data_IF_564794765187
#
_entry.id   IF_564794765187
#
_cell.length_a   1.000
_cell.length_b   1.000
_cell.length_c   1.000
_cell.angle_alpha   90.00
_cell.angle_beta   90.00
_cell.angle_gamma   90.00
#
_symmetry.space_group_name_H-M   'P 1'
#
loop_
_entity.id
_entity.type
_entity.pdbx_description
1 polymer ?
#
# COMPACT_ATOMS: atom_id res chain seq x y z
N UNK A 1 34.48 -4.27 3.58
CA UNK A 1 34.62 -4.29 4.86
C UNK A 1 33.17 -4.48 5.37
N UNK A 2 32.68 -5.56 6.32
CA UNK A 2 31.17 -4.88 6.62
C UNK A 2 31.13 -3.75 7.37
N UNK A 3 30.02 -3.00 7.42
CA UNK A 3 29.78 -2.09 8.43
C UNK A 3 29.56 -2.74 9.52
N UNK A 4 29.50 -2.41 10.77
CA UNK A 4 29.49 -2.87 11.79
C UNK A 4 27.96 -3.29 12.41
N UNK A 5 27.70 -4.41 12.51
CA UNK A 5 25.87 -4.29 13.14
C UNK A 5 25.60 -3.35 13.77
N UNK A 6 24.77 -2.84 13.84
CA UNK A 6 23.92 -1.38 14.80
C UNK A 6 23.37 -2.74 15.96
N UNK A 7 23.70 -2.30 17.08
CA UNK A 7 23.51 -3.39 18.68
C UNK A 7 22.23 -2.04 19.36
N UNK A 8 21.10 -2.65 19.58
CA UNK A 8 20.51 -1.58 20.29
C UNK A 8 20.06 -2.63 21.89
N UNK A 9 21.06 -2.07 22.39
CA UNK A 9 20.58 -2.79 24.30
C UNK A 9 19.04 -2.65 24.77
N UNK A 10 18.45 -3.15 25.46
CA UNK A 10 17.60 -2.89 26.44
C UNK A 10 16.32 -3.06 25.35
N UNK A 11 16.06 -3.22 24.05
CA UNK A 11 14.73 -3.24 23.31
C UNK A 11 13.57 -3.86 23.89
N UNK A 12 12.59 -2.58 24.51
CA UNK A 12 11.28 -2.85 25.06
C UNK A 12 10.34 -3.94 23.67
N UNK A 13 9.86 -5.28 24.13
CA UNK A 13 9.28 -5.98 22.85
C UNK A 13 8.02 -6.52 23.94
N UNK A 14 6.86 -6.89 23.17
CA UNK A 14 5.93 -7.57 23.71
C UNK A 14 5.87 -9.12 23.45
N UNK A 15 5.49 -10.24 24.77
CA UNK A 15 5.88 -11.88 24.15
C UNK A 15 4.04 -11.88 23.35
N UNK A 16 3.43 -12.77 22.64
CA UNK A 16 2.67 -13.33 22.67
C UNK A 16 2.63 -14.50 22.59
N UNK A 17 1.66 -15.53 23.28
CA UNK A 17 1.85 -17.15 23.00
C UNK A 17 1.05 -18.01 22.42
N UNK A 18 0.33 -17.04 20.99
CA UNK A 18 -0.30 -17.63 20.47
C UNK A 18 -0.96 -16.73 19.39
N UNK A 19 -0.42 -16.72 17.70
CA UNK A 19 -0.53 -15.86 16.72
C UNK A 19 -1.31 -16.93 15.50
N UNK A 20 -2.18 -15.80 14.85
CA UNK A 20 -2.92 -16.24 13.86
C UNK A 20 -2.29 -15.35 12.44
N UNK A 21 -1.42 -15.91 11.92
CA UNK A 21 -0.86 -15.70 10.77
C UNK A 21 0.42 -14.73 10.55
N UNK A 22 0.80 -14.08 11.86
CA UNK A 22 2.03 -13.52 11.71
C UNK A 22 3.59 -14.77 12.10
N UNK A 23 4.34 -14.89 11.16
CA UNK A 23 4.87 -15.95 10.92
C UNK A 23 5.80 -15.85 12.55
N UNK A 24 6.46 -14.94 12.93
CA UNK A 24 6.80 -14.75 14.16
C UNK A 24 7.12 -13.61 15.03
N UNK A 25 6.62 -12.54 14.62
CA UNK A 25 6.39 -11.36 15.11
C UNK A 25 5.67 -10.64 14.47
N UNK A 26 5.89 -8.97 15.04
CA UNK A 26 5.25 -7.78 14.14
C UNK A 26 6.52 -6.78 14.83
N UNK A 27 7.23 -6.51 13.76
CA UNK A 27 7.88 -4.84 13.90
C UNK A 27 7.06 -3.76 13.79
N UNK A 28 6.45 -3.05 15.38
CA UNK A 28 5.71 -1.68 14.99
C UNK A 28 6.43 -0.64 14.91
N UNK A 29 5.99 -0.20 13.12
CA UNK A 29 6.64 1.71 13.29
C UNK A 29 5.63 2.38 13.36
N UNK A 30 4.42 2.55 14.18
CA UNK A 30 3.61 3.71 14.80
C UNK A 30 4.37 4.39 15.42
N UNK A 31 3.64 5.56 15.86
CA UNK A 31 4.22 6.64 17.05
C UNK A 31 4.41 6.47 17.66
N UNK A 32 3.63 4.79 18.36
CA UNK A 32 4.17 5.02 20.00
C UNK A 32 5.23 4.58 20.66
N UNK A 33 5.36 4.87 21.66
CA UNK A 33 6.53 4.96 22.86
C UNK A 33 7.41 4.03 22.87
N UNK A 34 6.58 2.92 22.35
CA UNK A 34 7.41 1.55 22.46
C UNK A 34 7.39 1.10 20.79
N UNK A 35 7.45 1.72 20.02
CA UNK A 35 7.40 1.52 18.32
C UNK A 35 8.83 1.36 17.75
N UNK A 36 9.41 0.84 17.22
CA UNK A 36 11.10 0.46 16.67
C UNK A 36 11.54 2.02 16.34
N UNK A 37 10.96 2.80 15.48
CA UNK A 37 11.65 4.02 15.58
C UNK A 37 11.63 4.94 16.81
N UNK A 38 10.44 4.55 17.46
CA UNK A 38 11.19 5.82 19.42
C UNK A 38 11.92 4.76 20.01
N UNK A 39 12.10 3.56 19.90
CA UNK A 39 13.23 2.96 20.47
C UNK A 39 14.67 3.11 19.75
N UNK A 40 15.19 3.44 18.69
CA UNK A 40 16.23 3.60 18.10
C UNK A 40 16.36 5.19 18.49
N UNK A 41 15.20 5.84 18.42
CA UNK A 41 15.59 7.52 18.50
C UNK A 41 16.56 7.40 20.02
N UNK A 42 16.21 6.64 20.74
CA UNK A 42 17.61 6.45 21.77
C UNK A 42 18.66 6.45 21.95
N UNK A 43 18.73 5.39 20.66
CA UNK A 43 20.03 5.31 20.23
C UNK A 43 20.84 6.06 19.31
N UNK A 44 20.33 7.01 18.64
CA UNK A 44 20.41 8.05 17.98
C UNK A 44 19.30 8.34 16.90
N UNK A 45 18.96 9.57 17.36
CA UNK A 45 17.64 10.38 17.08
C UNK A 45 17.46 10.81 15.35
N UNK A 46 18.63 10.68 14.62
CA UNK A 46 18.47 10.61 13.35
C UNK A 46 18.34 9.82 12.64
N UNK A 47 17.93 8.16 13.59
CA UNK A 47 17.17 7.07 12.72
C UNK A 47 15.69 7.33 12.83
N UNK A 48 15.20 7.91 13.83
CA UNK A 48 13.91 7.93 14.12
C UNK A 48 13.34 9.46 13.30
N UNK A 49 13.97 10.32 12.79
CA UNK A 49 13.03 11.21 11.81
C UNK A 49 12.42 10.48 11.06
N UNK A 50 12.93 10.03 10.09
CA UNK A 50 12.82 9.54 8.84
C UNK A 50 12.85 8.29 8.84
N UNK A 51 11.94 7.04 7.96
CA UNK A 51 12.73 5.83 7.31
C UNK A 51 11.42 5.43 5.66
N UNK A 52 11.65 4.16 5.49
CA UNK A 52 11.38 4.51 4.22
C UNK A 52 11.57 2.95 3.90
N UNK A 53 10.68 2.13 3.03
CA UNK A 53 10.64 0.99 2.62
C UNK A 53 10.12 0.97 1.09
N UNK A 54 10.43 -0.08 0.68
CA UNK A 54 10.03 -0.44 -0.35
C UNK A 54 9.19 -1.52 -1.36
N UNK A 55 8.32 -2.17 -1.30
CA UNK A 55 7.53 -3.38 -1.12
C UNK A 55 7.73 -3.83 -2.52
N UNK A 56 8.53 -4.75 -3.03
CA UNK A 56 8.57 -5.95 -3.84
C UNK A 56 7.08 -6.69 -4.21
N UNK A 57 6.56 -6.51 -5.84
CA UNK A 57 5.24 -6.77 -5.68
C UNK A 57 4.87 -8.77 -5.63
N UNK A 58 3.98 -9.05 -4.56
CA UNK A 58 3.50 -9.96 -4.25
C UNK A 58 3.05 -10.88 -5.63
N UNK A 59 3.31 -11.58 -5.57
CA UNK A 59 2.83 -13.22 -6.04
C UNK A 59 2.10 -13.93 -5.34
N UNK A 60 0.92 -14.70 -5.75
CA UNK A 60 0.18 -15.45 -5.20
C UNK A 60 1.11 -17.15 -6.10
N UNK A 61 2.11 -17.10 -6.99
CA UNK A 61 2.48 -17.69 -7.46
C UNK A 61 3.96 -18.10 -6.79
N UNK A 62 3.30 -19.56 -6.06
CA UNK A 62 4.56 -20.38 -4.87
C UNK A 62 5.82 -20.64 -5.51
N UNK A 63 5.83 -20.54 -7.22
CA UNK A 63 7.36 -21.14 -7.69
C UNK A 63 7.72 -19.74 -7.98
N UNK A 64 7.56 -18.50 -7.67
CA UNK A 64 8.44 -17.47 -8.14
C UNK A 64 9.10 -16.99 -6.56
N UNK A 65 10.43 -16.52 -6.77
CA UNK A 65 11.61 -16.33 -6.34
C UNK A 65 11.27 -15.06 -5.76
N UNK A 66 10.95 -15.39 -4.04
CA UNK A 66 11.01 -14.33 -3.43
C UNK A 66 12.44 -13.11 -3.44
N UNK A 67 12.23 -12.22 -3.54
CA UNK A 67 13.25 -10.96 -3.83
C UNK A 67 12.96 -10.13 -2.53
N UNK A 68 13.49 -9.99 -1.27
CA UNK A 68 13.36 -9.21 0.04
C UNK A 68 12.82 -7.70 -0.65
N UNK A 69 12.54 -7.01 0.13
CA UNK A 69 11.92 -5.45 0.19
C UNK A 69 13.06 -4.86 1.42
N UNK A 70 13.73 -3.78 0.54
CA UNK A 70 14.39 -2.70 1.54
C UNK A 70 13.76 -1.87 2.50
N UNK A 71 14.30 -1.87 3.60
CA UNK A 71 13.44 -0.98 5.05
C UNK A 71 14.78 -0.09 4.81
N UNK A 72 14.75 1.23 5.11
CA UNK A 72 15.70 1.93 5.32
C UNK A 72 15.51 3.30 6.15
N UNK A 73 16.22 3.20 7.62
CA UNK A 73 16.36 3.75 8.73
C UNK A 73 16.94 4.75 8.46
N UNK A 74 16.53 6.32 9.17
CA UNK A 74 16.90 7.52 8.84
C UNK A 74 16.79 8.17 7.44
N UNK A 75 17.15 9.21 7.45
CA UNK A 75 17.64 10.16 6.25
C UNK A 75 18.54 9.60 5.51
N UNK A 76 17.92 8.86 3.91
CA UNK A 76 18.55 8.88 2.73
C UNK A 76 18.87 9.06 1.22
N UNK A 77 19.41 10.39 1.57
CA UNK A 77 19.65 10.93 -0.11
C UNK A 77 19.92 10.40 -0.62
N UNK A 78 19.21 9.83 -1.87
CA UNK A 78 19.44 9.07 -3.10
C UNK A 78 19.87 10.35 -4.25
N UNK A 79 20.53 11.09 -4.17
CA UNK A 79 21.16 12.03 -4.77
C UNK A 79 22.07 11.31 -6.06
N UNK A 80 22.61 10.22 -5.83
CA UNK A 80 23.94 9.30 -6.77
C UNK A 80 23.64 8.28 -7.61
N UNK A 81 22.56 7.72 -7.24
CA UNK A 81 22.75 6.30 -7.98
C UNK A 81 21.45 6.34 -9.10
N UNK A 82 21.83 6.86 -10.66
CA UNK A 82 20.95 7.15 -11.51
C UNK A 82 21.05 5.38 -11.65
N UNK A 83 19.86 4.81 -11.55
CA UNK A 83 19.15 3.56 -12.00
C UNK A 83 18.62 3.34 -13.81
N UNK A 84 19.56 2.21 -13.77
CA UNK A 84 20.16 2.38 -15.57
C UNK A 84 18.86 1.87 -16.39
N UNK A 85 19.48 2.63 -17.91
CA UNK A 85 18.73 3.05 -18.86
C UNK A 85 17.25 2.69 -18.80
N UNK A 86 16.85 4.29 -19.54
CA UNK A 86 15.65 4.43 -19.63
C UNK A 86 14.80 5.32 -19.40
N UNK A 87 14.64 6.25 -18.38
CA UNK A 87 14.10 7.21 -17.89
C UNK A 87 15.14 8.23 -16.71
N UNK A 88 16.08 9.09 -17.60
CA UNK A 88 16.82 10.35 -16.59
C UNK A 88 15.93 11.14 -15.92
N UNK A 89 15.03 10.58 -14.54
CA UNK A 89 14.40 11.62 -13.89
C UNK A 89 14.93 11.10 -12.41
N UNK A 90 15.20 12.63 -11.90
CA UNK A 90 15.07 12.42 -10.29
C UNK A 90 13.96 11.80 -9.78
N UNK A 91 14.46 10.82 -8.66
CA UNK A 91 13.28 10.19 -8.58
C UNK A 91 12.39 11.72 -7.62
N UNK A 92 10.80 11.61 -8.15
CA UNK A 92 9.79 12.39 -7.94
C UNK A 92 8.72 11.94 -6.91
N UNK A 93 8.83 12.51 -5.63
CA UNK A 93 7.82 11.95 -4.82
C UNK A 93 6.66 12.70 -4.78
N UNK A 94 5.73 12.28 -4.86
CA UNK A 94 4.25 12.62 -4.24
C UNK A 94 4.43 12.64 -2.64
N UNK A 95 4.08 13.68 -2.50
CA UNK A 95 4.18 14.04 -0.79
C UNK A 95 2.79 14.76 0.01
N UNK A 96 2.28 14.09 0.60
CA UNK A 96 0.97 14.25 1.41
C UNK A 96 1.18 14.40 2.93
N UNK A 97 0.70 15.78 3.41
CA UNK A 97 0.47 15.90 4.89
C UNK A 97 0.27 14.50 5.99
N UNK A 98 0.69 14.60 6.89
CA UNK A 98 -0.08 13.62 7.74
C UNK A 98 -1.15 14.26 8.93
N UNK A 99 -2.01 13.88 9.02
CA UNK A 99 -3.12 14.18 9.89
C UNK A 99 -2.36 14.03 10.98
N UNK A 100 -2.93 14.68 12.12
CA UNK A 100 -3.04 14.02 13.62
C UNK A 100 -4.41 13.69 13.72
N UNK A 101 -4.48 12.30 14.79
CA UNK A 101 -5.56 11.82 15.41
C UNK A 101 -5.89 11.98 17.09
N UNK A 102 -6.35 12.59 17.56
CA UNK A 102 -6.30 12.80 18.90
C UNK A 102 -6.78 11.48 19.69
N UNK A 103 -7.29 10.51 19.19
CA UNK A 103 -7.48 9.51 19.83
C UNK A 103 -6.78 7.98 19.73
N UNK A 104 -6.48 8.44 18.13
CA UNK A 104 -5.16 7.33 17.70
C UNK A 104 -3.75 7.75 16.88
N UNK A 105 -2.99 8.38 17.94
CA UNK A 105 -1.82 9.26 17.95
C UNK A 105 -0.84 8.23 17.16
N UNK A 106 -0.73 7.28 17.24
CA UNK A 106 0.19 6.25 16.65
C UNK A 106 -0.17 6.03 15.38
N UNK A 107 -1.32 6.24 14.69
CA UNK A 107 -1.22 5.95 13.36
C UNK A 107 -0.80 7.16 12.33
N UNK A 108 -0.09 6.75 11.19
CA UNK A 108 0.10 7.57 10.30
C UNK A 108 -0.58 7.57 9.02
N UNK A 109 -1.81 8.91 9.17
CA UNK A 109 -2.98 9.01 8.81
C UNK A 109 -2.66 9.76 7.76
N UNK A 110 -3.58 10.10 6.97
CA UNK A 110 -2.89 11.39 5.43
C UNK A 110 -4.88 11.47 4.87
N UNK A 111 -5.08 12.67 4.16
CA UNK A 111 -6.21 12.80 3.43
C UNK A 111 -6.07 11.98 2.37
N UNK A 112 -7.73 11.95 1.65
CA UNK A 112 -7.76 11.41 0.05
C UNK A 112 -9.26 12.71 -0.27
N UNK A 113 -8.17 13.14 -1.41
CA UNK A 113 -9.41 14.06 -1.85
C UNK A 113 -10.19 13.38 -3.32
N UNK A 114 -9.73 12.08 -3.56
CA UNK A 114 -10.68 11.30 -4.37
C UNK A 114 -9.73 10.11 -5.31
N UNK A 115 -10.42 9.41 -6.26
CA UNK A 115 -9.34 8.72 -6.92
C UNK A 115 -9.76 8.75 -8.74
N UNK A 116 -9.44 8.87 -9.13
CA UNK A 116 -10.06 8.70 -10.65
C UNK A 116 -9.61 7.10 -10.93
N UNK A 117 -10.80 7.10 -12.01
CA UNK A 117 -10.74 5.57 -12.63
C UNK A 117 -11.02 6.27 -13.64
N UNK A 118 -9.84 5.78 -14.98
CA UNK A 118 -9.36 5.98 -16.16
C UNK A 118 -9.43 7.93 -16.24
N UNK A 119 -10.14 8.83 -17.07
CA UNK A 119 -10.69 9.96 -17.09
C UNK A 119 -11.55 10.56 -16.19
N UNK A 120 -12.60 9.40 -15.23
CA UNK A 120 -13.13 9.71 -14.67
C UNK A 120 -13.16 10.33 -13.18
N UNK A 121 -13.52 11.32 -12.17
CA UNK A 121 -12.71 11.49 -10.80
C UNK A 121 -13.71 11.31 -10.06
N UNK A 122 -13.59 10.58 -8.76
CA UNK A 122 -14.10 10.43 -7.77
C UNK A 122 -14.33 11.07 -6.56
N UNK A 123 -14.74 12.38 -6.02
CA UNK A 123 -14.59 13.16 -4.90
C UNK A 123 -14.51 12.08 -3.85
N UNK A 124 -13.67 11.78 -2.92
CA UNK A 124 -13.85 11.40 -1.55
C UNK A 124 -14.92 11.62 -0.57
N UNK A 125 -15.44 10.88 0.44
CA UNK A 125 -16.37 11.36 1.08
C UNK A 125 -15.36 11.93 2.16
N UNK A 126 -16.26 13.05 2.79
CA UNK A 126 -15.30 14.15 3.86
C UNK A 126 -14.72 13.08 5.13
N UNK A 127 -15.29 11.71 5.12
CA UNK A 127 -14.51 10.61 5.94
C UNK A 127 -12.82 10.16 5.74
N UNK A 128 -12.77 10.89 4.35
CA UNK A 128 -11.38 10.09 3.81
C UNK A 128 -10.28 11.53 4.27
N UNK A 129 -11.08 12.60 4.01
CA UNK A 129 -10.01 14.11 3.60
C UNK A 129 -9.45 14.62 4.71
N UNK A 130 -9.77 14.13 6.18
CA UNK A 130 -9.93 14.78 7.16
C UNK A 130 -10.22 13.59 8.67
N UNK A 131 -9.13 14.35 9.62
CA UNK A 131 -9.76 13.66 11.14
C UNK A 131 -10.37 14.47 12.06
N UNK A 132 -11.70 14.29 12.31
CA UNK A 132 -12.39 15.40 13.29
C UNK A 132 -11.48 15.08 14.77
N UNK A 133 -12.47 16.02 15.45
CA UNK A 133 -12.01 16.29 17.16
C UNK A 133 -12.19 14.90 17.51
N UNK A 134 -13.51 14.09 17.42
CA UNK A 134 -13.06 12.49 17.79
C UNK A 134 -12.56 11.60 17.47
N UNK A 135 -11.52 12.01 16.27
CA UNK A 135 -10.51 11.11 16.10
C UNK A 135 -11.04 9.96 14.82
N UNK A 136 -12.39 10.55 14.25
CA UNK A 136 -13.06 9.40 13.05
C UNK A 136 -12.14 10.23 11.71
N UNK A 137 -12.23 9.18 11.14
CA UNK A 137 -11.53 9.44 9.41
C UNK A 137 -10.58 9.35 9.20
N UNK A 138 -9.52 9.69 7.94
CA UNK A 138 -8.59 9.80 7.66
C UNK A 138 -8.02 8.49 6.78
N UNK A 139 -7.52 8.79 5.99
CA UNK A 139 -7.00 6.74 5.37
C UNK A 139 -5.48 6.48 6.69
N UNK A 140 -5.55 5.49 7.09
CA UNK A 140 -3.96 4.69 7.65
C UNK A 140 -3.41 4.37 6.42
N UNK A 141 -2.27 4.68 6.12
CA UNK A 141 -1.43 4.09 6.07
C UNK A 141 -0.78 3.03 6.36
N UNK A 142 -1.26 1.42 5.82
CA UNK A 142 -0.73 0.32 6.46
C UNK A 142 -0.42 -0.70 5.42
N UNK A 143 1.30 -1.11 6.03
CA UNK A 143 1.72 -2.09 5.51
C UNK A 143 1.52 -3.70 5.84
N UNK A 144 0.61 -3.82 6.91
CA UNK A 144 -0.08 -5.02 7.50
C UNK A 144 -1.03 -5.12 7.08
N UNK A 145 -1.71 -4.45 6.61
CA UNK A 145 -3.24 -4.79 5.90
C UNK A 145 -3.00 -4.70 4.43
N UNK A 146 -3.57 -6.18 3.43
CA UNK A 146 -3.34 -6.72 2.25
C UNK A 146 -3.88 -5.65 1.42
N UNK A 147 -5.08 -5.05 1.45
CA UNK A 147 -5.74 -4.71 0.37
C UNK A 147 -6.21 -3.27 0.91
N UNK A 148 -6.63 -2.31 -0.10
CA UNK A 148 -6.96 -0.62 0.38
C UNK A 148 -8.55 -1.16 0.47
N UNK A 149 -8.73 -0.37 1.51
CA UNK A 149 -10.00 -0.63 1.71
C UNK A 149 -10.85 0.85 2.18
N UNK A 150 -11.64 1.15 1.07
CA UNK A 150 -12.81 2.03 1.31
C UNK A 150 -14.08 2.58 1.94
N UNK A 151 -14.83 3.15 2.37
CA UNK A 151 -15.99 2.86 2.46
C UNK A 151 -17.09 2.65 1.64
N UNK A 152 -17.90 1.67 1.80
CA UNK A 152 -18.94 1.09 0.95
C UNK A 152 -19.35 2.24 -0.20
N UNK A 153 -20.20 3.36 -0.16
CA UNK A 153 -20.59 4.04 -1.05
C UNK A 153 -19.74 4.62 -1.91
N UNK A 154 -18.33 4.68 -1.25
CA UNK A 154 -17.11 5.25 -2.07
C UNK A 154 -16.29 4.45 -3.06
N UNK A 155 -16.46 3.24 -2.45
CA UNK A 155 -15.91 1.60 -3.44
C UNK A 155 -16.70 1.25 -4.15
N UNK A 156 -18.25 1.34 -3.88
CA UNK A 156 -19.31 0.64 -4.69
C UNK A 156 -19.35 2.19 -6.03
N UNK A 157 -18.92 3.18 -5.97
CA UNK A 157 -18.89 3.83 -7.22
C UNK A 157 -17.88 3.85 -8.36
N UNK A 158 -16.38 3.25 -7.83
CA UNK A 158 -15.66 3.17 -8.13
C UNK A 158 -15.28 1.95 -8.77
N UNK A 159 -16.14 0.53 -8.25
CA UNK A 159 -15.97 -0.60 -9.42
C UNK A 159 -17.51 -0.67 -10.11
N UNK A 160 -18.08 0.43 -9.69
CA UNK A 160 -19.44 0.81 -10.93
C UNK A 160 -18.49 1.22 -12.18
N UNK A 161 -17.82 2.28 -11.88
CA UNK A 161 -16.86 2.42 -13.41
C UNK A 161 -15.86 1.55 -13.54
N UNK A 162 -15.54 1.50 -13.30
CA UNK A 162 -14.63 0.20 -13.49
C UNK A 162 -15.27 -1.19 -14.05
N UNK A 163 -16.49 -1.50 -13.71
CA UNK A 163 -16.97 -2.55 -14.46
C UNK A 163 -18.00 -1.74 -15.87
N UNK A 164 -18.52 -0.88 -15.59
CA UNK A 164 -18.89 -0.56 -16.86
C UNK A 164 -17.79 0.18 -18.09
N UNK A 165 -16.44 -0.60 -17.89
CA UNK A 165 -15.27 -0.08 -18.92
C UNK A 165 -14.84 -1.43 -19.30
N UNK A 166 -14.75 -2.42 -18.09
CA UNK A 166 -13.92 -3.92 -18.09
C UNK A 166 -14.76 -4.61 -18.91
N UNK A 167 -16.13 -4.52 -17.90
CA UNK A 167 -17.36 -5.82 -18.36
C UNK A 167 -18.03 -5.26 -19.31
N UNK A 168 -17.99 -3.91 -20.19
CA UNK A 168 -18.48 -3.96 -21.63
C UNK A 168 -17.40 -5.24 -22.37
N UNK A 169 -16.13 -5.93 -22.57
CA UNK A 169 -15.64 -5.79 -23.50
C UNK A 169 -15.01 -7.20 -23.07
N UNK A 170 -15.09 -7.85 -21.58
CA UNK A 170 -15.21 -9.17 -20.69
C UNK A 170 -16.10 -9.87 -20.06
N UNK A 171 -15.92 -10.95 -20.00
CA UNK A 171 -16.83 -11.65 -19.36
C UNK A 171 -16.86 -11.84 -18.15
N UNK A 172 -17.51 -12.01 -17.41
CA UNK A 172 -17.59 -11.69 -16.05
C UNK A 172 -17.38 -13.16 -14.86
N UNK A 173 -16.06 -12.87 -13.82
CA UNK A 173 -15.24 -13.97 -13.44
C UNK A 173 -16.64 -14.15 -12.11
N UNK A 174 -18.12 -14.53 -11.85
CA UNK A 174 -18.62 -14.37 -10.39
C UNK A 174 -18.22 -15.55 -9.77
N UNK A 175 -17.87 -16.86 -10.87
CA UNK A 175 -17.79 -17.89 -9.59
C UNK A 175 -15.94 -17.74 -8.72
N UNK A 176 -14.89 -16.68 -9.62
CA UNK A 176 -13.85 -16.35 -9.00
C UNK A 176 -14.58 -15.49 -7.70
N UNK A 177 -15.01 -14.39 -8.00
CA UNK A 177 -15.34 -13.44 -6.80
C UNK A 177 -16.25 -14.22 -5.99
N UNK A 178 -17.23 -14.81 -6.03
CA UNK A 178 -17.60 -15.73 -4.52
C UNK A 178 -16.45 -16.64 -4.35
N UNK A 179 -15.51 -17.33 -4.85
CA UNK A 179 -14.49 -18.25 -4.46
C UNK A 179 -13.24 -17.15 -3.84
N UNK A 180 -12.99 -16.53 -4.55
CA UNK A 180 -11.69 -14.99 -3.56
C UNK A 180 -11.86 -14.10 -2.56
N UNK A 181 -13.41 -13.72 -2.74
CA UNK A 181 -13.92 -12.59 -2.02
C UNK A 181 -13.16 -11.71 -2.73
N UNK A 182 -12.89 -11.27 -4.20
CA UNK A 182 -12.05 -10.30 -4.93
C UNK A 182 -13.51 -9.80 -5.63
N UNK A 183 -13.63 -8.63 -6.25
CA UNK A 183 -14.27 -8.24 -6.91
C UNK A 183 -14.04 -6.90 -7.75
N UNK A 184 -14.89 -6.46 -9.06
CA UNK A 184 -14.98 -7.53 -9.65
C UNK A 184 -13.95 -8.13 -10.52
N UNK A 185 -13.96 -9.50 -10.90
CA UNK A 185 -13.20 -10.32 -11.96
C UNK A 185 -13.74 -10.27 -13.28
N UNK A 186 -12.59 -10.87 -14.42
CA UNK A 186 -13.05 -11.15 -15.28
C UNK A 186 -12.35 -12.28 -16.29
N UNK A 187 -12.47 -12.73 -16.76
CA UNK A 187 -12.01 -13.40 -18.12
C UNK A 187 -11.56 -13.08 -19.08
N UNK A 188 -10.33 -13.10 -19.75
CA UNK A 188 -9.61 -12.48 -20.98
C UNK A 188 -8.81 -13.62 -21.49
N UNK A 189 -8.49 -13.73 -22.98
CA UNK A 189 -7.25 -14.21 -23.71
C UNK A 189 -5.68 -13.81 -23.66
N UNK A 190 -5.71 -13.00 -24.08
CA UNK A 190 -4.64 -12.44 -24.45
C UNK A 190 -3.75 -11.66 -23.38
N UNK A 191 -4.80 -10.61 -23.70
CA UNK A 191 -4.42 -9.14 -23.12
C UNK A 191 -5.94 -8.20 -22.48
N UNK A 192 -5.95 -8.13 -21.47
CA UNK A 192 -6.69 -6.87 -20.58
C UNK A 192 -6.40 -5.85 -20.26
N UNK A 193 -6.77 -5.18 -21.12
CA UNK A 193 -6.89 -3.43 -21.12
C UNK A 193 -7.97 -2.90 -19.71
N UNK A 194 -7.39 -2.20 -18.83
CA UNK A 194 -8.25 -2.00 -17.67
C UNK A 194 -7.76 -0.45 -17.67
N UNK A 195 -8.61 0.05 -17.07
CA UNK A 195 -8.61 1.86 -17.02
C UNK A 195 -7.58 1.94 -15.85
N UNK A 196 -6.77 3.19 -16.01
CA UNK A 196 -5.44 3.31 -15.39
C UNK A 196 -6.14 3.62 -14.06
N UNK A 197 -5.84 3.64 -12.81
CA UNK A 197 -6.04 4.30 -11.16
C UNK A 197 -5.50 5.18 -10.58
N UNK A 198 -5.85 5.70 -10.29
CA UNK A 198 -5.25 7.42 -9.56
C UNK A 198 -5.49 7.39 -8.47
N UNK A 199 -4.52 7.82 -7.08
CA UNK A 199 -5.31 8.53 -6.13
C UNK A 199 -4.56 9.96 -5.64
N UNK A 200 -5.57 10.45 -5.33
CA UNK A 200 -5.27 12.13 -5.15
C UNK A 200 -5.49 12.52 -3.48
N UNK A 201 -4.28 12.60 -3.12
CA UNK A 201 -3.97 13.44 -2.07
C UNK A 201 -4.26 14.55 -1.39
N UNK A 202 -5.49 14.66 -0.22
CA UNK A 202 -5.68 15.98 0.35
C UNK A 202 -4.38 17.16 0.80
N UNK A 203 -4.97 18.51 0.90
CA UNK A 203 -3.38 19.33 1.02
C UNK A 203 -3.23 19.62 -0.25
N UNK A 204 -2.17 18.78 -0.34
CA UNK A 204 -1.18 18.88 -1.02
C UNK A 204 -1.09 19.30 -2.52
N UNK A 205 -2.40 18.30 -3.10
CA UNK A 205 -3.08 18.51 -4.40
C UNK A 205 -2.21 17.23 -5.21
N UNK A 206 -1.46 16.21 -4.45
CA UNK A 206 -0.45 15.41 -5.34
C UNK A 206 -1.28 14.09 -5.54
N UNK A 207 -0.54 13.50 -6.39
CA UNK A 207 -1.47 12.23 -7.00
C UNK A 207 -0.43 11.04 -7.04
N UNK A 208 -1.39 9.83 -6.92
CA UNK A 208 -0.37 8.36 -7.37
C UNK A 208 -1.07 8.07 -8.32
N UNK A 209 -0.38 7.92 -9.60
CA UNK A 209 -1.20 6.80 -10.72
C UNK A 209 -0.35 5.07 -10.11
N UNK A 210 -1.19 4.29 -9.98
CA UNK A 210 -0.69 3.67 -9.26
C UNK A 210 -0.53 2.28 -10.55
N UNK A 211 0.66 1.28 -10.41
CA UNK A 211 0.86 0.73 -11.14
C UNK A 211 -0.24 -0.38 -11.49
N UNK A 212 -0.52 -1.06 -12.71
CA UNK A 212 -2.13 -2.05 -12.76
C UNK A 212 -1.94 -3.54 -11.99
N UNK A 213 -0.72 -3.77 -11.61
CA UNK A 213 -0.40 -4.87 -10.43
C UNK A 213 -1.23 -4.56 -9.33
N UNK A 214 -1.23 -3.10 -8.56
CA UNK A 214 -1.47 -2.77 -7.55
C UNK A 214 -3.13 -2.87 -7.34
N UNK A 215 -4.26 -2.73 -8.40
CA UNK A 215 -5.18 -2.76 -8.41
C UNK A 215 -5.89 -3.48 -9.09
N UNK A 216 -5.67 -4.67 -10.24
CA UNK A 216 -5.67 -5.69 -10.70
C UNK A 216 -4.56 -6.51 -10.87
N UNK A 217 -5.54 -8.05 -10.22
CA UNK A 217 -4.04 -8.85 -9.85
C UNK A 217 -4.86 -9.98 -11.07
N UNK A 218 -3.57 -10.59 -11.74
CA UNK A 218 -4.02 -11.90 -13.04
C UNK A 218 -3.33 -12.76 -12.46
N UNK A 219 -4.24 -14.03 -12.67
CA UNK A 219 -3.96 -15.28 -12.24
C UNK A 219 -4.60 -16.67 -13.40
N UNK A 220 -4.02 -17.80 -13.20
CA UNK A 220 -4.82 -18.87 -13.98
C UNK A 220 -6.31 -19.60 -13.18
N UNK A 221 -7.10 -19.12 -13.57
CA UNK A 221 -8.46 -20.12 -12.72
C UNK A 221 -8.55 -21.64 -13.49
N UNK A 222 -8.63 -22.78 -12.52
CA UNK A 222 -8.71 -23.90 -13.57
C UNK A 222 -7.61 -24.81 -13.12
N UNK A 223 -7.20 -25.43 -12.93
CA UNK A 223 -5.89 -26.79 -13.31
C UNK A 223 -5.96 -27.56 -12.78
N UNK A 224 -6.66 -28.18 -11.11
CA UNK A 224 -6.21 -28.91 -10.26
C UNK A 224 -6.92 -30.21 -10.25
N UNK A 225 -8.31 -30.29 -11.51
CA UNK A 225 -9.19 -31.32 -11.50
C UNK A 225 -9.48 -31.65 -13.11
N UNK A 226 -9.46 -33.31 -13.04
CA UNK A 226 -9.80 -33.57 -14.20
C UNK A 226 -11.46 -32.85 -15.15
N UNK A 227 -11.05 -31.96 -15.94
CA UNK A 227 -11.88 -31.60 -16.82
C UNK A 227 -12.13 -29.80 -16.72
N UNK A 228 -11.30 -29.21 -16.15
CA UNK A 228 -11.80 -27.74 -16.02
C UNK A 228 -10.64 -27.32 -16.55
N UNK A 229 -10.83 -26.20 -18.09
CA UNK A 229 -9.74 -25.62 -19.05
C UNK A 229 -9.64 -24.05 -18.27
N UNK A 230 -7.95 -24.12 -18.03
CA UNK A 230 -7.71 -23.37 -17.58
C UNK A 230 -7.57 -21.70 -18.20
N UNK A 231 -8.31 -20.94 -17.74
CA UNK A 231 -8.66 -19.61 -17.95
C UNK A 231 -7.96 -18.80 -17.24
N UNK A 232 -7.82 -17.49 -17.83
CA UNK A 232 -6.74 -16.35 -17.56
C UNK A 232 -8.11 -15.89 -16.70
N UNK A 233 -7.78 -14.98 -15.31
CA UNK A 233 -8.81 -14.34 -14.68
C UNK A 233 -7.87 -13.01 -14.56
N UNK A 234 -8.41 -11.85 -14.18
CA UNK A 234 -7.66 -10.46 -13.45
C UNK A 234 -8.86 -9.61 -12.56
N UNK A 235 -8.56 -9.41 -11.13
CA UNK A 235 -9.78 -9.46 -10.23
C UNK A 235 -9.00 -8.14 -9.71
N UNK A 236 -9.91 -7.01 -9.31
CA UNK A 236 -10.30 -5.90 -8.57
C UNK A 236 -9.73 -5.94 -7.21
N UNK A 237 -8.61 -5.47 -6.94
CA UNK A 237 -7.63 -5.65 -5.58
C UNK A 237 -7.57 -4.36 -4.58
N UNK A 238 -9.21 -3.78 -4.83
CA UNK A 238 -9.64 -2.62 -3.31
C UNK A 238 -10.77 -3.48 -2.67
N UNK A 239 -11.38 -3.20 -1.51
CA UNK A 239 -12.18 -3.61 -0.77
C UNK A 239 -13.25 -2.77 -0.37
N UNK A 240 -14.46 -3.38 -0.17
CA UNK A 240 -15.04 -2.78 0.71
C UNK A 240 -15.01 -2.63 2.29
N UNK A 241 -14.50 -1.43 2.56
CA UNK A 241 -14.48 -0.92 3.89
C UNK A 241 -15.65 -1.21 5.10
N UNK A 242 -17.10 -1.19 4.68
CA UNK A 242 -17.97 -1.20 5.54
C UNK A 242 -18.97 0.19 5.38
N UNK A 243 -20.03 -0.04 6.32
CA UNK A 243 -21.10 1.61 6.26
C UNK A 243 -19.77 2.49 6.81
N UNK A 244 -20.07 3.59 6.27
CA UNK A 244 -19.81 4.56 6.86
C UNK A 244 -20.62 4.95 7.80
N UNK A 245 -21.75 4.75 7.99
CA UNK A 245 -22.76 5.18 9.28
C UNK A 245 -22.36 4.50 10.45
N UNK A 246 -21.95 3.25 10.26
CA UNK A 246 -21.24 2.27 11.46
C UNK A 246 -19.61 2.30 11.42
N UNK A 247 -18.88 3.00 11.00
CA UNK A 247 -17.62 3.83 10.96
C UNK A 247 -17.47 4.65 12.26
N UNK A 248 -17.15 4.13 13.41
CA UNK A 248 -16.95 4.82 14.50
C UNK A 248 -15.58 4.66 15.00
N UNK A 249 -14.86 5.69 15.81
CA UNK A 249 -13.65 5.58 15.84
C UNK A 249 -12.38 5.57 15.02
N UNK A 250 -12.81 5.49 13.67
CA UNK A 250 -11.59 5.62 12.93
C UNK A 250 -11.17 4.67 12.50
N UNK A 251 -10.16 4.05 11.43
CA UNK A 251 -10.03 5.71 10.34
C UNK A 251 -10.66 5.45 9.54
N UNK A 252 -11.78 6.02 8.65
CA UNK A 252 -12.17 6.18 7.44
C UNK A 252 -11.78 5.05 6.14
N UNK A 253 -10.43 5.31 6.01
CA UNK A 253 -10.31 4.07 4.92
C UNK A 253 -8.72 3.61 4.93
N UNK A 254 -8.26 2.69 4.76
CA UNK A 254 -7.07 2.30 4.79
C UNK A 254 -5.94 2.07 3.62
N UNK A 255 -4.99 2.61 3.46
CA UNK A 255 -4.40 2.20 2.35
C UNK A 255 -3.52 1.33 2.24
N UNK A 256 -3.89 -0.15 1.85
CA UNK A 256 -3.04 -1.20 2.19
C UNK A 256 -1.90 -1.57 1.55
N UNK A 257 -1.16 -2.84 1.15
CA UNK A 257 0.10 -3.03 1.15
C UNK A 257 0.01 -3.53 -0.62
N UNK A 258 -0.97 -3.82 -1.04
CA UNK A 258 -0.62 -4.53 -2.76
C UNK A 258 -0.69 -2.63 -3.33
N UNK A 259 -1.40 -1.41 -2.77
CA UNK A 259 -1.29 -0.07 -3.72
C UNK A 259 0.03 0.36 -2.95
N UNK A 260 0.69 -0.10 -2.37
CA UNK A 260 1.57 0.50 -1.67
C UNK A 260 3.31 0.06 -2.85
N UNK A 261 3.16 -1.28 -3.08
CA UNK A 261 4.24 -2.11 -3.56
C UNK A 261 4.49 -1.19 -5.36
N UNK A 262 5.98 -1.14 -5.47
CA UNK A 262 6.64 -0.92 -6.58
C UNK A 262 6.48 0.93 -6.20
N UNK A 263 6.27 1.12 -5.05
CA UNK A 263 6.74 1.98 -4.60
C UNK A 263 7.63 2.46 -3.25
N UNK A 264 8.57 3.48 -3.51
CA UNK A 264 9.23 3.75 -2.22
C UNK A 264 8.70 4.99 -1.48
N UNK A 265 7.41 4.51 -0.08
CA UNK A 265 6.90 5.22 1.12
C UNK A 265 7.94 5.64 1.58
N UNK A 266 8.02 7.02 2.29
CA UNK A 266 8.97 7.30 3.14
C UNK A 266 7.99 8.30 4.23
N UNK A 267 8.16 8.11 5.23
CA UNK A 267 7.58 8.59 6.67
C UNK A 267 8.57 9.63 6.42
N UNK A 268 8.63 10.78 6.54
CA UNK A 268 9.20 12.15 7.24
C UNK A 268 8.84 12.69 8.28
N UNK A 269 8.92 12.15 9.63
CA UNK A 269 8.53 12.29 10.78
C UNK A 269 8.98 13.73 11.09
N UNK A 270 9.87 14.41 10.61
CA UNK A 270 10.40 15.93 11.20
C UNK A 270 9.37 16.78 10.06
N UNK A 271 9.15 16.46 9.08
CA UNK A 271 8.33 17.85 7.90
C UNK A 271 6.25 17.14 8.21
N UNK A 272 6.01 16.12 9.25
CA UNK A 272 5.17 15.58 8.99
C UNK A 272 4.50 14.88 8.05
N UNK A 273 4.92 14.53 7.01
CA UNK A 273 4.31 13.92 5.97
C UNK A 273 4.92 12.37 4.97
N UNK A 274 3.98 12.13 4.13
CA UNK A 274 4.31 10.59 3.68
C UNK A 274 4.21 11.30 2.79
N UNK A 275 5.50 10.39 1.88
CA UNK A 275 6.06 10.32 0.68
C UNK A 275 5.69 8.99 -0.54
N UNK A 276 5.58 9.31 -1.61
CA UNK A 276 5.31 7.98 -2.90
C UNK A 276 5.99 8.41 -3.49
N UNK A 277 7.12 7.64 -4.04
CA UNK A 277 7.84 7.49 -4.98
C UNK A 277 7.79 6.01 -5.81
N UNK A 278 7.97 6.08 -7.30
CA UNK A 278 7.90 4.83 -7.98
C UNK A 278 9.06 4.14 -8.35
N UNK A 279 8.90 3.13 -8.03
CA UNK A 279 10.55 2.83 -7.42
C UNK A 279 10.43 0.98 -8.18
N UNK A 280 11.78 0.49 -8.67
CA UNK A 280 12.25 -0.72 -8.80
C UNK A 280 13.02 -1.56 -7.71
N UNK A 281 11.71 -1.98 -6.79
CA UNK A 281 12.44 -1.98 -5.32
C UNK A 281 13.12 -3.09 -5.35
N UNK A 282 13.27 -4.13 -5.81
CA UNK A 282 14.21 -5.09 -5.89
C UNK A 282 15.45 -4.60 -6.37
N UNK A 283 15.37 -3.88 -7.33
CA UNK A 283 16.74 -3.26 -7.82
C UNK A 283 17.59 -2.18 -6.91
N UNK A 284 16.38 -1.47 -6.31
CA UNK A 284 16.62 -1.05 -5.12
C UNK A 284 17.56 -1.69 -3.90
N UNK A 285 16.76 -2.86 -3.31
CA UNK A 285 17.43 -3.80 -2.32
C UNK A 285 19.26 -4.33 -3.02
N UNK A 286 19.00 -4.96 -4.27
CA UNK A 286 20.36 -5.50 -4.66
C UNK A 286 21.00 -4.01 -4.77
N UNK A 287 20.93 -2.25 -4.77
CA UNK A 287 21.80 -1.65 -4.97
C UNK A 287 21.93 -1.20 -3.12
N UNK A 288 21.34 -1.89 -2.00
CA UNK A 288 22.01 -1.48 -1.09
C UNK A 288 22.31 -2.40 -0.23
N UNK A 289 22.66 -3.37 -1.16
CA UNK A 289 23.58 -5.17 -0.91
C UNK A 289 24.66 -5.10 -1.72
N UNK A 290 25.01 -4.57 -2.44
CA UNK A 290 26.26 -4.11 -3.46
C UNK A 290 27.58 -3.55 -2.11
N UNK A 291 27.66 -4.45 -1.68
CA UNK A 291 29.47 -4.28 -0.50
C UNK A 291 30.50 -4.85 -1.03
#
# INVERSE_FOLDING_TARGET
MSTPALVLRNFTFGCSHTSLGEPIGVAGFGRGLLSLPAQLSTFSPHLATQFSYCLVSHSFDQDRVRRPSPLILGPYDQKQKRFGDGAGGSVEYAYTSMLDNPKHPYFYSIGLAGVSVGKRVFPAPEILQGVDENGNGGIVVDSGTTFTMFPQGFYNSLVAEFDRRVGRVHERATRVEDETGLGPCYYYEKVVDVPAVTLHFAGNKSSVLLPRRNYFYEFVDGGDGAGRKRKKVGCWMLMNGGDEAEMSGGPGGILGNYQQQGFEVVYDLEKHRVGFARRQCALLWDSLNQR
#
